data_IF_271503775120
#
_entry.id   IF_271503775120
#
_cell.length_a   1.000
_cell.length_b   1.000
_cell.length_c   1.000
_cell.angle_alpha   90.00
_cell.angle_beta   90.00
_cell.angle_gamma   90.00
#
_symmetry.space_group_name_H-M   'P 1'
#
loop_
_entity.id
_entity.type
_entity.pdbx_description
1 polymer ?
#
# COMPACT_ATOMS: atom_id res chain seq x y z
N UNK A 1 2.51 -19.63 -11.85
CA UNK A 1 3.83 -19.19 -12.31
C UNK A 1 3.86 -17.58 -12.73
N UNK A 2 3.29 -17.93 -14.03
CA UNK A 2 3.11 -16.70 -14.77
C UNK A 2 2.66 -15.10 -14.07
N UNK A 3 1.59 -15.55 -13.16
CA UNK A 3 0.88 -13.72 -12.22
C UNK A 3 2.77 -13.43 -11.58
N UNK A 4 3.67 -14.52 -10.71
CA UNK A 4 5.15 -14.21 -10.10
C UNK A 4 5.84 -13.69 -11.35
N UNK A 5 5.64 -14.17 -12.77
CA UNK A 5 6.71 -13.38 -13.58
C UNK A 5 6.04 -11.91 -14.30
N UNK A 6 5.14 -11.94 -13.99
CA UNK A 6 4.20 -10.43 -13.91
C UNK A 6 4.76 -9.69 -13.12
N UNK A 7 4.75 -10.05 -11.86
CA UNK A 7 4.55 -8.95 -11.02
C UNK A 7 6.45 -8.59 -10.80
N UNK A 8 7.29 -9.75 -11.18
CA UNK A 8 8.60 -9.42 -11.10
C UNK A 8 8.89 -8.86 -12.43
N UNK A 9 8.07 -8.77 -13.68
CA UNK A 9 8.43 -8.16 -14.71
C UNK A 9 8.25 -6.84 -14.23
N UNK A 10 6.69 -6.57 -13.02
CA UNK A 10 6.46 -5.25 -13.16
C UNK A 10 6.91 -4.19 -11.97
N UNK A 11 8.16 -5.19 -11.07
CA UNK A 11 9.30 -4.84 -10.24
C UNK A 11 10.60 -4.11 -11.60
N UNK A 12 10.80 -4.96 -12.21
CA UNK A 12 11.62 -4.77 -12.67
C UNK A 12 11.72 -3.38 -14.12
N UNK A 13 10.22 -3.26 -14.42
CA UNK A 13 9.83 -2.14 -15.41
C UNK A 13 9.85 -0.66 -14.23
N UNK A 14 9.61 -0.74 -12.85
CA UNK A 14 9.07 0.50 -12.02
C UNK A 14 10.76 1.03 -11.80
N UNK A 15 11.73 -0.15 -11.22
CA UNK A 15 12.79 0.20 -11.16
C UNK A 15 13.98 0.71 -11.97
N UNK A 16 13.62 0.22 -13.21
CA UNK A 16 14.51 0.62 -14.39
C UNK A 16 14.30 1.36 -15.18
N UNK A 17 12.80 1.41 -15.45
CA UNK A 17 11.69 2.72 -16.15
C UNK A 17 12.03 2.12 -18.09
N UNK A 18 12.37 0.28 -17.95
CA UNK A 18 12.26 -0.17 -18.81
C UNK A 18 11.02 -0.94 -19.75
N UNK A 19 10.81 0.14 -20.86
CA UNK A 19 9.82 -0.59 -21.54
C UNK A 19 9.54 -1.81 -22.36
N UNK A 20 10.74 -2.81 -22.81
CA UNK A 20 10.73 -3.65 -22.67
C UNK A 20 9.94 -5.04 -21.24
N UNK A 21 10.42 -4.51 -20.02
CA UNK A 21 9.83 -5.19 -19.35
C UNK A 21 8.71 -4.93 -18.67
N UNK A 22 8.02 -3.37 -19.15
CA UNK A 22 6.58 -3.36 -19.10
C UNK A 22 5.82 -4.14 -19.79
N UNK A 23 6.23 -4.59 -21.04
CA UNK A 23 5.41 -5.69 -22.36
C UNK A 23 5.52 -7.13 -21.53
N UNK A 24 6.67 -7.37 -21.14
CA UNK A 24 6.71 -8.75 -20.74
C UNK A 24 5.65 -8.65 -19.09
N UNK A 25 5.63 -7.76 -18.63
CA UNK A 25 4.71 -7.98 -17.26
C UNK A 25 2.91 -8.04 -17.54
N UNK A 26 3.05 -7.10 -19.20
CA UNK A 26 1.78 -7.11 -19.20
C UNK A 26 1.43 -8.82 -20.45
N UNK A 27 2.52 -9.14 -21.09
CA UNK A 27 2.21 -10.72 -21.43
C UNK A 27 2.01 -11.84 -20.53
N UNK A 28 3.08 -11.96 -19.37
CA UNK A 28 2.80 -12.65 -18.13
C UNK A 28 1.58 -12.27 -17.46
N UNK A 29 0.81 -11.17 -17.51
CA UNK A 29 -0.50 -10.88 -16.38
C UNK A 29 -1.61 -11.34 -17.37
N UNK A 30 -1.39 -11.10 -18.90
CA UNK A 30 -2.13 -12.02 -20.12
C UNK A 30 -2.21 -13.72 -19.56
N UNK A 31 -1.62 -13.84 -19.48
CA UNK A 31 -1.69 -15.36 -19.62
C UNK A 31 -1.92 -16.16 -18.02
N UNK A 32 -1.46 -15.14 -17.30
CA UNK A 32 -1.79 -15.18 -15.87
C UNK A 32 -3.51 -16.06 -15.67
N UNK A 33 -3.83 -14.54 -16.04
CA UNK A 33 -5.53 -13.65 -15.74
C UNK A 33 -5.73 -15.29 -16.88
N UNK A 34 -5.66 -15.83 -17.73
CA UNK A 34 -6.56 -17.01 -18.87
C UNK A 34 -6.05 -18.59 -17.68
N UNK A 35 -4.75 -18.55 -17.60
CA UNK A 35 -4.50 -19.84 -16.08
C UNK A 35 -5.65 -19.71 -15.06
N UNK A 36 -5.62 -18.39 -14.33
CA UNK A 36 -6.88 -18.29 -12.74
C UNK A 36 -8.45 -18.30 -13.45
N UNK A 37 -8.70 -18.04 -14.77
CA UNK A 37 -9.95 -18.51 -15.22
C UNK A 37 -10.62 -20.31 -15.76
N UNK A 38 -9.34 -20.44 -15.97
CA UNK A 38 -9.16 -22.05 -16.53
C UNK A 38 -9.06 -22.71 -14.89
N UNK A 39 -8.06 -22.09 -13.88
CA UNK A 39 -7.83 -22.90 -12.49
C UNK A 39 -9.30 -22.55 -11.94
N UNK A 40 -10.12 -21.79 -11.52
CA UNK A 40 -11.44 -21.74 -11.11
C UNK A 40 -12.33 -22.77 -11.71
N UNK A 41 -11.99 -22.33 -13.28
CA UNK A 41 -13.65 -23.85 -13.46
C UNK A 41 -12.90 -25.12 -13.31
N UNK A 42 -11.95 -25.37 -12.88
CA UNK A 42 -11.37 -26.67 -11.90
C UNK A 42 -11.23 -26.87 -10.69
N UNK A 43 -11.83 -25.64 -9.79
CA UNK A 43 -10.94 -24.98 -8.40
C UNK A 43 -11.77 -26.61 -7.50
N UNK A 44 -10.57 -27.21 -7.03
CA UNK A 44 -10.29 -28.02 -6.05
C UNK A 44 -9.51 -28.16 -4.76
N UNK A 45 -9.25 -28.56 -3.81
CA UNK A 45 -8.72 -28.44 -2.58
C UNK A 45 -6.89 -28.64 -3.07
N UNK A 46 -7.04 -29.11 -3.65
CA UNK A 46 -5.46 -29.09 -4.46
C UNK A 46 -4.89 -27.70 -4.95
N UNK A 47 -5.86 -27.10 -5.54
CA UNK A 47 -5.48 -25.66 -6.06
C UNK A 47 -5.91 -24.53 -5.56
N UNK A 48 -6.60 -24.68 -4.29
CA UNK A 48 -7.20 -23.81 -3.80
C UNK A 48 -6.16 -22.27 -3.48
N UNK A 49 -5.02 -23.09 -2.72
CA UNK A 49 -3.59 -22.21 -2.26
C UNK A 49 -3.06 -21.86 -3.94
N UNK A 50 -3.28 -22.23 -4.77
CA UNK A 50 -2.62 -21.41 -6.32
C UNK A 50 -3.84 -20.51 -6.72
N UNK A 51 -4.40 -20.73 -6.39
CA UNK A 51 -5.97 -19.78 -7.30
C UNK A 51 -5.64 -18.22 -6.16
N UNK A 52 -5.26 -18.73 -4.35
CA UNK A 52 -5.59 -17.72 -4.18
C UNK A 52 -4.39 -17.14 -3.72
N UNK A 53 -3.59 -17.42 -4.25
CA UNK A 53 -2.10 -16.71 -4.05
C UNK A 53 -2.05 -16.03 -5.33
N UNK A 54 -2.36 -16.48 -6.87
CA UNK A 54 -2.41 -15.98 -7.83
C UNK A 54 -3.18 -14.53 -7.53
N UNK A 55 -4.33 -14.66 -7.23
CA UNK A 55 -5.67 -13.91 -7.08
C UNK A 55 -5.15 -12.63 -6.66
N UNK A 56 -4.24 -12.98 -5.41
CA UNK A 56 -3.34 -11.91 -4.78
C UNK A 56 -2.55 -10.97 -4.99
N UNK A 57 -1.94 -11.82 -6.56
CA UNK A 57 -0.63 -11.29 -6.83
C UNK A 57 -1.37 -10.32 -8.20
N UNK A 58 -2.60 -10.87 -8.65
CA UNK A 58 -3.17 -10.15 -9.94
C UNK A 58 -4.11 -8.70 -8.84
N UNK A 59 -4.23 -8.79 -7.66
CA UNK A 59 -5.31 -7.81 -7.27
C UNK A 59 -3.96 -6.40 -7.14
N UNK A 60 -2.91 -7.22 -6.67
CA UNK A 60 -1.82 -6.01 -6.18
C UNK A 60 -1.17 -5.05 -7.96
N UNK A 61 -1.67 -5.53 -8.85
CA UNK A 61 -1.39 -4.97 -9.94
C UNK A 61 -2.29 -4.24 -10.63
N UNK A 62 -3.72 -4.68 -10.11
CA UNK A 62 -4.90 -3.90 -10.89
C UNK A 62 -5.00 -2.70 -10.69
N UNK A 63 -5.14 -1.60 -12.25
CA UNK A 63 -5.02 -0.78 -12.28
C UNK A 63 -6.43 -0.33 -12.54
N UNK A 64 -7.45 -0.61 -12.35
CA UNK A 64 -8.95 -0.58 -12.48
C UNK A 64 -9.47 -0.86 -11.51
N UNK A 65 -10.93 -0.46 -11.23
CA UNK A 65 -11.83 -0.53 -10.23
C UNK A 65 -12.35 -2.12 -10.15
N UNK A 66 -12.92 -2.13 -11.74
CA UNK A 66 -13.79 -3.12 -12.24
C UNK A 66 -12.72 -5.06 -11.71
N UNK A 67 -11.44 -4.66 -12.50
CA UNK A 67 -10.50 -5.99 -12.22
C UNK A 67 -10.00 -5.60 -10.52
N UNK A 68 -9.74 -4.91 -10.27
CA UNK A 68 -9.60 -4.68 -8.42
C UNK A 68 -11.07 -5.78 -7.76
N UNK A 69 -11.95 -4.82 -7.68
CA UNK A 69 -13.18 -5.28 -7.05
C UNK A 69 -13.93 -7.13 -7.38
N UNK A 70 -13.48 -7.21 -8.62
CA UNK A 70 -13.72 -8.38 -9.26
C UNK A 70 -12.67 -9.55 -8.45
N UNK A 71 -11.34 -9.25 -8.37
CA UNK A 71 -10.77 -10.24 -7.81
C UNK A 71 -10.58 -10.09 -5.99
N UNK A 72 -11.28 -9.30 -5.48
CA UNK A 72 -11.66 -9.09 -4.37
C UNK A 72 -12.81 -10.13 -3.60
N UNK A 73 -13.74 -9.93 -4.70
CA UNK A 73 -14.79 -11.10 -4.51
C UNK A 73 -14.50 -12.24 -4.71
N UNK A 74 -13.42 -12.58 -5.25
CA UNK A 74 -12.69 -14.06 -5.81
C UNK A 74 -11.96 -14.32 -4.57
N UNK A 75 -11.15 -13.28 -3.80
CA UNK A 75 -10.37 -13.93 -2.68
C UNK A 75 -11.31 -13.86 -1.23
N UNK A 76 -12.34 -13.27 -0.75
CA UNK A 76 -13.87 -13.39 -0.61
C UNK A 76 -13.88 -15.15 -0.09
N UNK A 77 -14.62 -15.38 -1.52
CA UNK A 77 -14.81 -16.37 -2.37
C UNK A 77 -14.01 -17.80 -1.80
N UNK A 78 -12.97 -17.60 -2.02
CA UNK A 78 -11.91 -18.47 -2.11
C UNK A 78 -11.92 -18.69 -0.65
N UNK A 79 -11.24 -17.76 0.40
CA UNK A 79 -10.78 -17.55 1.79
C UNK A 79 -12.08 -18.68 2.77
N UNK A 80 -13.46 -18.05 2.30
CA UNK A 80 -14.64 -18.79 3.02
C UNK A 80 -14.33 -19.77 2.40
N UNK A 81 -14.25 -20.64 1.33
CA UNK A 81 -14.32 -22.35 1.45
C UNK A 81 -12.89 -22.74 2.12
N UNK A 82 -11.88 -22.11 1.98
CA UNK A 82 -10.72 -22.51 2.91
C UNK A 82 -10.69 -23.20 4.50
N UNK A 83 -11.64 -21.60 4.77
CA UNK A 83 -12.33 -21.79 6.36
C UNK A 83 -12.98 -22.72 6.87
N UNK A 84 -14.10 -22.84 5.60
CA UNK A 84 -14.95 -23.69 6.16
C UNK A 84 -14.56 -25.28 5.63
N UNK A 85 -13.72 -25.40 5.47
CA UNK A 85 -13.00 -27.24 5.34
C UNK A 85 -11.88 -27.06 6.43
N UNK A 86 -11.76 -26.31 7.51
CA UNK A 86 -10.27 -26.79 8.03
C UNK A 86 -9.74 -27.31 7.81
N UNK A 87 -8.80 -26.90 6.36
CA UNK A 87 -7.57 -27.47 5.87
C UNK A 87 -6.63 -26.63 6.45
N UNK A 88 -5.36 -27.42 6.22
CA UNK A 88 -4.09 -27.19 6.14
C UNK A 88 -3.45 -26.66 4.26
N UNK A 89 -4.02 -25.29 4.93
CA UNK A 89 -3.96 -24.46 3.73
C UNK A 89 -2.45 -23.66 3.74
N UNK A 90 -1.81 -24.09 3.35
CA UNK A 90 -0.34 -23.08 3.87
C UNK A 90 -0.61 -21.69 4.02
N UNK A 91 -2.08 -21.14 3.89
CA UNK A 91 -2.54 -19.57 3.91
C UNK A 91 -3.52 -19.28 5.03
N UNK A 92 -3.74 -20.50 6.10
CA UNK A 92 -4.86 -20.29 7.03
C UNK A 92 -4.51 -18.97 7.73
N UNK A 93 -3.30 -18.79 8.20
CA UNK A 93 -3.04 -17.54 9.52
C UNK A 93 -3.18 -15.96 8.20
N UNK A 94 -2.79 -16.12 7.06
CA UNK A 94 -3.05 -14.87 6.05
C UNK A 94 -4.73 -14.60 5.84
N UNK A 95 -5.56 -15.54 5.69
CA UNK A 95 -6.69 -15.89 5.64
C UNK A 95 -8.00 -15.18 6.93
N UNK A 96 -6.66 -15.86 8.32
CA UNK A 96 -7.69 -14.99 9.27
C UNK A 96 -7.14 -13.63 9.29
N UNK A 97 -6.27 -13.40 9.27
CA UNK A 97 -5.85 -11.93 9.04
C UNK A 97 -6.61 -10.67 8.11
N UNK A 98 -7.00 -11.41 7.11
CA UNK A 98 -7.40 -10.60 5.89
C UNK A 98 -9.30 -11.15 6.09
N UNK A 99 -9.63 -11.72 6.66
CA UNK A 99 -10.78 -11.59 7.72
C UNK A 99 -10.94 -11.00 8.34
N UNK A 100 -10.60 -10.82 9.63
CA UNK A 100 -10.14 -9.99 10.54
C UNK A 100 -10.05 -8.29 10.39
N UNK A 101 -9.55 -7.90 9.02
CA UNK A 101 -9.51 -7.19 8.34
C UNK A 101 -10.98 -6.37 7.49
N UNK A 102 -11.02 -7.56 7.40
CA UNK A 102 -13.03 -7.18 6.71
C UNK A 102 -14.01 -7.38 7.87
N UNK A 103 -13.85 -7.54 9.12
CA UNK A 103 -14.90 -7.46 9.76
C UNK A 103 -14.53 -5.79 10.11
N UNK A 104 -13.41 -5.84 10.81
CA UNK A 104 -12.80 -4.52 11.08
C UNK A 104 -13.66 -3.48 10.21
N UNK A 105 -13.76 -3.39 8.95
CA UNK A 105 -13.97 -2.72 8.16
C UNK A 105 -15.67 -2.64 8.09
N UNK A 106 -16.39 -4.09 8.22
CA UNK A 106 -17.61 -4.08 8.31
C UNK A 106 -18.22 -3.05 9.43
N UNK A 107 -17.41 -3.52 10.58
CA UNK A 107 -17.66 -2.52 12.14
C UNK A 107 -17.52 -0.79 11.94
N UNK A 108 -16.72 -0.36 10.58
CA UNK A 108 -16.41 1.32 10.81
C UNK A 108 -17.78 1.95 10.21
N UNK A 109 -18.45 2.13 10.77
CA UNK A 109 -20.02 2.72 10.75
C UNK A 109 -19.94 4.34 10.99
N UNK A 110 -19.24 5.24 10.46
CA UNK A 110 -19.43 6.72 10.96
C UNK A 110 -18.65 7.64 9.74
N UNK A 111 -19.15 7.57 8.74
CA UNK A 111 -19.03 8.60 7.60
C UNK A 111 -19.11 10.13 7.86
N UNK A 112 -19.85 10.47 9.02
CA UNK A 112 -20.23 11.53 9.40
C UNK A 112 -19.13 12.29 10.46
N UNK A 113 -18.21 11.80 11.15
CA UNK A 113 -17.64 12.48 11.94
C UNK A 113 -16.36 12.87 11.27
N UNK A 114 -15.87 11.76 10.34
CA UNK A 114 -14.50 12.32 9.52
C UNK A 114 -14.22 13.30 8.67
N UNK A 115 -15.60 14.11 8.20
CA UNK A 115 -15.40 15.19 7.29
C UNK A 115 -14.53 16.31 7.60
N UNK A 116 -15.12 16.91 8.67
CA UNK A 116 -14.47 17.77 9.53
C UNK A 116 -13.16 17.72 9.92
N UNK A 117 -12.49 16.43 10.47
CA UNK A 117 -11.15 16.24 10.45
C UNK A 117 -10.20 15.91 9.80
N UNK A 118 -11.32 15.18 8.33
CA UNK A 118 -10.24 15.54 6.61
C UNK A 118 -9.81 16.82 6.39
N UNK A 119 -10.10 17.72 6.61
CA UNK A 119 -9.73 18.91 6.47
C UNK A 119 -7.98 19.43 7.14
N UNK A 120 -8.69 18.82 8.41
CA UNK A 120 -6.93 19.19 9.02
C UNK A 120 -6.23 18.36 9.25
N UNK A 121 -6.56 16.89 8.88
CA UNK A 121 -5.58 15.99 8.49
C UNK A 121 -4.86 16.00 7.53
N UNK A 122 -5.47 16.63 6.20
CA UNK A 122 -4.45 16.77 4.77
C UNK A 122 -3.80 17.90 5.15
N UNK A 123 -4.22 18.80 5.87
CA UNK A 123 -3.76 19.90 6.18
C UNK A 123 -2.25 19.83 7.16
N UNK A 124 -2.05 19.25 7.50
CA UNK A 124 -1.03 18.03 8.88
C UNK A 124 -0.46 17.44 7.97
N UNK A 125 -0.78 16.39 7.11
CA UNK A 125 0.12 15.71 6.48
C UNK A 125 0.60 16.72 5.21
N UNK A 126 0.03 17.84 4.65
CA UNK A 126 0.87 18.66 3.58
C UNK A 126 1.84 19.38 4.45
N UNK A 127 1.54 19.79 5.48
CA UNK A 127 2.71 20.91 6.30
C UNK A 127 3.87 19.67 6.47
N UNK A 128 3.61 18.68 7.03
CA UNK A 128 4.47 17.46 7.25
C UNK A 128 5.19 17.23 6.12
N UNK A 129 4.55 17.05 5.15
CA UNK A 129 5.43 16.83 3.42
C UNK A 129 6.38 17.62 3.13
N UNK A 130 5.98 19.14 3.04
CA UNK A 130 6.48 20.19 3.38
C UNK A 130 7.75 20.72 3.94
N UNK A 131 7.71 20.14 5.38
CA UNK A 131 8.70 20.37 6.10
C UNK A 131 9.69 19.01 5.79
N UNK A 132 9.48 17.98 5.39
CA UNK A 132 10.07 16.84 5.17
C UNK A 132 11.13 17.59 3.80
N UNK A 133 10.35 18.15 2.91
CA UNK A 133 10.93 18.82 1.78
C UNK A 133 11.56 19.37 2.21
N UNK A 134 11.99 20.39 2.52
CA UNK A 134 13.20 21.42 3.08
C UNK A 134 14.34 21.04 3.80
N UNK A 135 14.04 19.55 4.26
CA UNK A 135 15.34 18.88 4.64
C UNK A 135 15.97 18.29 3.35
N UNK A 136 15.48 17.89 2.12
CA UNK A 136 16.41 17.62 1.30
C UNK A 136 17.01 18.95 0.48
N UNK A 137 17.88 19.07 0.84
CA UNK A 137 19.16 19.83 -0.79
C UNK A 137 18.92 19.49 -1.88
N UNK A 138 20.54 18.83 -2.46
CA UNK A 138 20.62 18.43 -3.69
C UNK A 138 20.16 17.03 -4.09
N UNK A 139 18.84 16.74 -3.61
CA UNK A 139 18.29 15.28 -3.70
C UNK A 139 17.19 14.99 -4.82
N UNK A 140 17.77 14.92 -5.88
CA UNK A 140 16.20 15.26 -6.91
C UNK A 140 15.51 14.39 -7.04
N UNK A 141 15.65 13.26 -6.72
CA UNK A 141 14.89 11.60 -6.84
C UNK A 141 13.96 11.70 -5.54
N UNK A 142 14.46 12.21 -4.71
CA UNK A 142 13.38 12.31 -3.21
C UNK A 142 12.46 12.66 -2.97
N UNK A 143 13.28 14.93 -3.85
CA UNK A 143 12.20 15.42 -3.49
C UNK A 143 11.17 15.01 -4.81
N UNK A 144 11.69 14.65 -5.67
CA UNK A 144 10.41 14.24 -6.75
C UNK A 144 9.84 13.75 -6.47
N UNK A 145 9.65 12.34 -5.50
CA UNK A 145 9.38 11.35 -4.80
C UNK A 145 7.78 12.76 -3.79
N UNK A 146 8.85 13.32 -2.49
CA UNK A 146 8.06 14.12 -2.02
C UNK A 146 7.05 14.81 -2.61
N UNK A 147 7.17 15.71 -3.96
CA UNK A 147 6.31 16.64 -4.81
C UNK A 147 5.38 15.36 -4.87
N UNK A 148 5.38 14.33 -5.32
CA UNK A 148 4.42 13.48 -6.06
C UNK A 148 3.19 13.59 -4.79
N UNK A 149 3.77 13.00 -3.77
CA UNK A 149 2.87 12.98 -2.71
C UNK A 149 2.22 14.33 -1.95
N UNK A 150 2.68 15.41 -1.73
CA UNK A 150 2.41 16.67 -1.75
C UNK A 150 0.98 16.80 -2.81
N UNK A 151 1.34 16.37 -4.16
CA UNK A 151 0.71 16.93 -5.44
C UNK A 151 -0.65 16.20 -5.29
N UNK A 152 -0.58 14.73 -4.64
CA UNK A 152 -1.49 13.74 -3.96
C UNK A 152 -2.42 14.26 -3.30
N UNK A 153 -1.88 14.50 -2.15
CA UNK A 153 -2.42 15.41 -0.97
C UNK A 153 -3.44 16.84 -1.44
N UNK A 154 -3.00 17.70 -2.19
CA UNK A 154 -3.54 18.66 -3.16
C UNK A 154 -4.50 18.58 -3.65
N UNK A 155 -4.95 17.29 -4.46
CA UNK A 155 -5.76 17.16 -5.07
C UNK A 155 -6.82 15.85 -4.44
N UNK A 156 -6.28 15.57 -2.92
CA UNK A 156 -7.73 15.14 -2.25
C UNK A 156 -7.76 16.09 -1.42
N UNK A 157 -7.30 17.41 -1.09
CA UNK A 157 -8.50 18.56 -0.92
C UNK A 157 -8.63 19.28 -1.57
N UNK A 158 -9.00 19.29 -2.73
CA UNK A 158 -9.55 20.21 -3.53
C UNK A 158 -11.12 19.33 -4.26
N UNK A 159 -10.90 17.60 -3.76
CA UNK A 159 -11.63 17.42 -4.68
C UNK A 159 -13.02 16.79 -3.56
N UNK A 160 -14.28 16.35 -3.59
CA UNK A 160 -15.18 15.59 -2.93
C UNK A 160 -14.53 14.72 -1.82
N UNK A 161 -15.62 14.48 -0.90
CA UNK A 161 -15.64 13.18 -0.40
C UNK A 161 -16.07 12.21 -1.00
N UNK A 162 -15.09 10.77 -1.07
CA UNK A 162 -15.70 9.97 -1.74
C UNK A 162 -17.09 9.08 -1.39
N UNK A 163 -17.97 9.61 -1.94
CA UNK A 163 -19.17 8.35 -1.51
C UNK A 163 -19.38 7.03 -2.22
N UNK A 164 -18.58 6.36 -2.96
CA UNK A 164 -18.54 5.44 -3.16
C UNK A 164 -17.58 4.68 -2.71
N UNK A 165 -17.60 3.13 -2.64
CA UNK A 165 -15.96 2.46 -2.84
C UNK A 165 -15.31 2.94 -4.14
N UNK A 166 -15.92 3.00 -5.05
CA UNK A 166 -14.94 3.10 -6.51
C UNK A 166 -14.77 4.23 -6.43
N UNK A 167 -15.17 5.59 -6.01
CA UNK A 167 -14.31 6.67 -5.50
C UNK A 167 -13.70 6.61 -4.82
N UNK A 168 -13.30 5.81 -3.74
CA UNK A 168 -12.25 5.71 -2.67
C UNK A 168 -11.48 5.12 -3.12
N UNK A 169 -11.86 3.80 -4.12
CA UNK A 169 -10.23 3.81 -4.53
C UNK A 169 -9.41 4.26 -5.95
N UNK A 170 -10.79 5.13 -6.76
CA UNK A 170 -9.81 6.34 -7.77
C UNK A 170 -9.55 7.30 -7.15
N UNK A 171 -9.52 7.98 -5.63
CA UNK A 171 -8.92 9.02 -5.31
C UNK A 171 -7.74 8.19 -4.51
N UNK A 172 -7.43 6.97 -4.23
CA UNK A 172 -6.43 6.77 -3.72
C UNK A 172 -5.20 5.37 -4.34
N UNK A 173 -5.73 5.29 -5.63
CA UNK A 173 -5.16 4.39 -6.95
C UNK A 173 -3.72 4.51 -6.65
N UNK A 174 -3.39 5.97 -6.92
CA UNK A 174 -1.87 6.61 -6.90
C UNK A 174 -1.74 6.35 -5.86
N UNK A 175 -1.77 6.76 -4.24
CA UNK A 175 -1.11 6.41 -3.18
C UNK A 175 -0.25 4.80 -3.08
N UNK A 176 -1.77 4.29 -3.30
CA UNK A 176 -1.71 2.80 -3.31
C UNK A 176 -0.35 1.70 -4.34
N UNK A 177 -0.51 2.29 -5.39
CA UNK A 177 0.97 2.65 -6.26
C UNK A 177 1.89 3.04 -5.63
N UNK A 178 1.99 3.75 -4.73
CA UNK A 178 3.07 4.48 -4.27
C UNK A 178 3.70 3.66 -3.17
N UNK A 179 2.79 3.39 -2.41
CA UNK A 179 2.92 2.34 -1.25
C UNK A 179 3.48 0.95 -1.50
N UNK A 180 3.16 0.76 -2.44
CA UNK A 180 3.40 -0.74 -3.08
C UNK A 180 5.07 -0.69 -3.49
N UNK A 181 5.15 0.11 -4.88
CA UNK A 181 7.03 0.49 -5.51
C UNK A 181 7.46 1.32 -4.87
N UNK A 182 6.51 3.00 -4.46
CA UNK A 182 8.33 3.46 -4.04
C UNK A 182 9.08 3.25 -2.89
N UNK A 183 9.13 2.28 -1.94
CA UNK A 183 9.93 1.49 -1.09
C UNK A 183 10.75 0.95 -1.97
N UNK A 184 10.60 -0.35 -2.38
CA UNK A 184 11.45 -1.34 -3.59
C UNK A 184 11.98 -0.29 -4.31
N UNK A 185 11.89 1.23 -4.97
CA UNK A 185 12.49 1.98 -6.17
C UNK A 185 13.74 2.73 -5.04
N UNK A 186 12.97 3.04 -3.91
CA UNK A 186 14.15 4.28 -3.18
C UNK A 186 14.92 3.20 -2.55
N UNK A 187 14.99 2.10 -2.06
CA UNK A 187 15.80 1.34 -1.12
C UNK A 187 16.45 -0.03 -2.22
N UNK A 188 16.20 0.37 -3.28
CA UNK A 188 17.13 -0.47 -4.17
C UNK A 188 18.14 -0.65 -4.26
N UNK A 189 18.76 0.52 -4.84
CA UNK A 189 20.00 1.25 -4.96
C UNK A 189 21.13 1.97 -3.97
N UNK A 190 22.04 1.71 -3.83
CA UNK A 190 23.04 2.54 -3.02
C UNK A 190 22.88 1.94 -1.43
N UNK A 191 23.33 2.92 -0.22
CA UNK A 191 23.43 2.95 0.86
C UNK A 191 21.81 3.10 1.60
N UNK A 192 21.51 2.69 2.03
CA UNK A 192 20.02 3.22 2.97
C UNK A 192 20.42 3.97 3.62
N UNK A 193 20.28 5.26 3.34
CA UNK A 193 20.34 5.97 4.35
C UNK A 193 19.14 7.00 5.08
N UNK A 194 19.04 7.73 6.36
CA UNK A 194 18.05 8.11 7.03
C UNK A 194 17.24 9.31 6.22
N UNK A 195 17.75 9.70 4.92
CA UNK A 195 16.57 10.75 4.30
C UNK A 195 15.82 9.58 3.47
N UNK A 196 16.47 8.71 2.88
CA UNK A 196 15.83 7.88 2.00
C UNK A 196 14.62 6.86 2.49
N UNK A 197 15.03 6.60 4.03
CA UNK A 197 14.26 6.03 4.81
C UNK A 197 12.86 6.76 5.24
N UNK A 198 13.06 8.23 5.46
CA UNK A 198 12.24 9.44 6.03
C UNK A 198 11.35 9.77 5.11
N UNK A 199 11.32 9.54 3.79
CA UNK A 199 10.08 9.55 2.69
C UNK A 199 9.40 8.18 3.06
N UNK A 200 10.20 6.95 2.62
CA UNK A 200 9.33 6.25 3.02
C UNK A 200 8.68 5.61 4.17
N UNK A 201 8.72 6.11 5.31
CA UNK A 201 8.40 6.20 6.78
C UNK A 201 7.12 7.32 6.60
N UNK A 202 6.82 8.32 5.95
CA UNK A 202 6.09 9.51 5.56
C UNK A 202 4.89 9.05 4.78
N UNK A 203 5.77 8.12 3.70
CA UNK A 203 4.54 7.57 2.76
C UNK A 203 3.96 6.47 3.41
N UNK A 204 4.48 5.75 3.95
CA UNK A 204 3.32 5.20 5.15
C UNK A 204 2.91 5.72 5.78
N UNK A 205 2.95 6.92 6.30
CA UNK A 205 2.45 7.34 7.59
C UNK A 205 1.50 7.98 6.98
N UNK A 206 1.32 8.62 5.57
CA UNK A 206 0.16 9.02 5.53
C UNK A 206 -0.96 8.36 4.57
N UNK A 207 -0.28 7.12 4.46
CA UNK A 207 -1.12 5.81 3.80
C UNK A 207 -2.05 5.76 5.08
N UNK A 208 -1.24 5.46 6.35
CA UNK A 208 -1.87 5.14 7.85
C UNK A 208 -2.74 5.93 7.91
N UNK A 209 -2.56 7.48 7.95
CA UNK A 209 -3.32 8.57 8.55
C UNK A 209 -4.85 8.53 7.97
N UNK A 210 -4.26 8.30 6.60
CA UNK A 210 -5.46 8.21 5.34
C UNK A 210 -7.07 7.32 5.63
N UNK A 211 -6.32 6.11 5.90
CA UNK A 211 -7.31 4.73 6.29
C UNK A 211 -8.52 5.18 7.05
N UNK A 212 -8.71 6.29 7.85
CA UNK A 212 -10.22 6.27 8.29
C UNK A 212 -11.26 7.22 7.50
N UNK A 213 -10.86 7.49 6.61
CA UNK A 213 -11.35 8.56 5.42
C UNK A 213 -12.11 7.35 4.17
N UNK A 214 -10.84 5.95 4.38
CA UNK A 214 -11.66 5.20 3.41
C UNK A 214 -11.76 3.93 3.24
N UNK A 215 -12.48 3.72 4.18
CA UNK A 215 -12.63 2.61 5.13
C UNK A 215 -13.10 1.42 4.23
N UNK A 216 -13.59 1.80 2.82
CA UNK A 216 -13.78 0.63 1.70
C UNK A 216 -12.81 -0.37 0.95
N UNK A 217 -10.99 0.43 1.55
CA UNK A 217 -10.18 0.04 0.86
C UNK A 217 -9.33 -0.19 1.79
N UNK A 218 -9.08 0.06 3.48
CA UNK A 218 -8.86 -0.38 4.41
C UNK A 218 -7.37 -1.56 4.71
N UNK A 219 -8.61 -2.47 4.26
CA UNK A 219 -7.94 -3.58 4.48
C UNK A 219 -6.48 -4.63 3.74
N UNK A 220 -6.65 -3.82 2.64
CA UNK A 220 -5.90 -4.07 1.90
C UNK A 220 -4.50 -3.28 1.60
N UNK A 221 -4.67 -2.03 2.13
CA UNK A 221 -3.77 -1.32 1.25
C UNK A 221 -2.77 -0.09 2.44
N UNK A 222 -3.83 -0.05 3.54
CA UNK A 222 -2.86 0.89 4.55
C UNK A 222 -3.05 0.14 5.94
N UNK A 223 -3.85 -0.05 6.53
CA UNK A 223 -3.41 0.04 7.73
C UNK A 223 -2.40 -1.54 8.30
N UNK A 224 -2.99 -2.59 7.86
CA UNK A 224 -2.26 -4.05 7.85
C UNK A 224 -1.20 -4.18 7.75
N UNK A 225 -0.28 -3.71 6.49
CA UNK A 225 0.98 -3.79 5.82
C UNK A 225 1.60 -2.31 6.17
N UNK A 226 1.18 -1.52 6.60
CA UNK A 226 1.75 -0.06 6.82
C UNK A 226 2.50 0.61 7.83
N UNK A 227 1.16 -0.11 8.69
CA UNK A 227 1.99 -0.02 10.44
C UNK A 227 3.04 -0.83 10.72
N UNK A 228 2.76 -2.09 10.12
CA UNK A 228 4.52 -3.07 10.82
C UNK A 228 5.60 -2.24 9.98
N UNK A 229 5.57 -1.89 8.67
CA UNK A 229 6.55 -1.39 7.97
C UNK A 229 7.06 -0.09 8.81
N UNK A 230 5.84 0.60 9.00
CA UNK A 230 6.59 1.90 9.56
C UNK A 230 7.08 2.04 10.96
N UNK A 231 6.48 0.90 11.93
CA UNK A 231 7.05 0.71 13.35
C UNK A 231 8.64 0.24 13.17
N UNK A 232 8.96 -1.06 12.17
CA UNK A 232 10.42 -1.24 11.84
C UNK A 232 11.63 -0.14 11.00
N UNK A 233 10.43 0.97 10.31
CA UNK A 233 11.45 1.88 9.56
C UNK A 233 11.73 2.80 10.37
N UNK A 234 10.79 3.35 11.42
CA UNK A 234 11.43 4.50 12.69
C UNK A 234 12.16 3.90 13.90
N UNK A 235 12.25 2.12 14.10
CA UNK A 235 13.00 1.31 15.00
C UNK A 235 14.24 1.75 13.90
N UNK A 236 14.73 1.20 12.99
CA UNK A 236 15.84 1.32 12.31
C UNK A 236 16.41 2.67 11.86
N UNK A 237 15.32 3.72 11.96
CA UNK A 237 16.13 5.49 12.11
C UNK A 237 16.31 5.46 13.39
N UNK A 238 16.03 5.67 14.18
CA UNK A 238 16.36 5.53 16.02
C UNK A 238 17.52 5.20 16.14
N UNK A 239 17.81 3.73 15.22
CA UNK A 239 19.34 3.00 15.53
C UNK A 239 20.52 4.02 15.04
N UNK A 240 19.87 4.56 13.57
CA UNK A 240 20.68 5.46 12.65
C UNK A 240 21.45 6.86 13.89
N UNK A 241 20.87 7.37 14.97
CA UNK A 241 20.87 8.55 15.60
C UNK A 241 21.71 9.11 16.20
N UNK A 242 22.51 8.09 16.46
CA UNK A 242 23.80 8.36 16.95
C UNK A 242 24.92 8.50 16.36
N UNK A 243 24.75 8.02 15.02
CA UNK A 243 25.94 8.04 13.77
C UNK A 243 25.71 9.76 13.14
N UNK A 244 24.97 10.69 13.23
CA UNK A 244 23.96 11.55 13.10
C UNK A 244 24.72 12.77 13.82
N UNK A 245 25.92 13.07 14.21
CA UNK A 245 26.79 13.88 15.01
C UNK A 245 26.57 15.30 14.44
N UNK A 246 25.40 15.66 13.75
CA UNK A 246 25.43 17.33 13.52
C UNK A 246 24.10 17.86 13.09
N UNK A 247 22.88 16.85 12.95
CA UNK A 247 21.55 17.84 12.54
C UNK A 247 20.57 16.71 13.04
N UNK A 248 19.71 17.77 13.70
CA UNK A 248 18.27 17.60 14.56
C UNK A 248 17.31 16.56 13.80
N UNK A 249 17.60 15.25 13.69
CA UNK A 249 17.09 13.62 12.86
C UNK A 249 15.33 13.82 13.27
N UNK A 250 15.24 14.22 14.85
CA UNK A 250 14.10 14.29 15.53
C UNK A 250 12.89 14.92 14.36
N UNK A 251 12.81 15.93 13.71
CA UNK A 251 12.07 16.27 12.69
C UNK A 251 11.65 15.52 11.73
N UNK A 252 12.42 14.51 11.17
CA UNK A 252 12.40 13.47 10.02
C UNK A 252 10.93 12.57 10.54
N UNK A 253 11.17 12.42 11.59
CA UNK A 253 10.73 11.30 12.40
C UNK A 253 9.17 11.91 13.02
N UNK A 254 9.15 12.83 13.43
CA UNK A 254 7.48 13.47 14.43
C UNK A 254 6.37 12.75 13.91
N UNK A 255 6.08 13.22 11.94
CA UNK A 255 5.13 12.83 11.87
C UNK A 255 4.95 11.35 11.86
N UNK A 256 5.63 10.38 11.03
CA UNK A 256 5.80 9.37 11.51
C UNK A 256 5.07 8.29 12.46
N UNK A 257 6.24 9.09 13.65
CA UNK A 257 5.87 8.46 14.78
C UNK A 257 4.67 8.82 15.58
N UNK A 258 4.10 10.22 15.24
CA UNK A 258 2.95 10.74 16.10
C UNK A 258 1.88 9.53 15.24
N UNK A 259 1.75 9.40 13.86
CA UNK A 259 0.59 8.76 13.04
C UNK A 259 0.59 7.19 13.78
N UNK A 260 1.75 6.54 13.97
CA UNK A 260 1.61 5.23 14.78
C UNK A 260 1.27 5.41 16.51
N UNK A 261 1.32 6.51 17.15
CA UNK A 261 1.32 6.52 18.21
C UNK A 261 -0.56 6.43 17.87
N UNK A 262 -1.58 7.51 17.19
CA UNK A 262 -2.61 7.33 17.13
C UNK A 262 -3.18 6.10 16.66
N UNK A 263 -3.05 5.64 16.01
CA UNK A 263 -2.98 4.15 15.40
C UNK A 263 -3.27 2.73 16.79
N UNK A 264 -1.91 3.13 17.50
CA UNK A 264 -1.91 2.06 18.40
C UNK A 264 -2.96 2.32 19.32
N UNK A 265 -3.39 3.63 19.50
CA UNK A 265 -4.21 4.27 20.62
C UNK A 265 -5.52 3.60 20.90
#
# INVERSE_FOLDING_TARGET
MDALKAFSASQIAWVSQSPSAQQQSVQYSTSALSGLRQAVGQFNNTNADSVLATTCILVSQSKDWLSWSSFLGGINSIAAIIESRQQDSIYSDNIKRINACWARQAASRTIDHFNFQRGELLSRINRSLQQLRAHFGTRPVEIYWIDQCLYLIQCLQTIDPANTVEDQFNHLIVLRRLVFWLPAYLLHDGSIDMLKLSVVMHLYAVALALEPFFPGLSAELYGDNAAPALLHGLDRMKAMQPEMHSSNSTPLMQFPDAILAEFNA
#
